data_IF_229453775560
#
_entry.id   IF_229453775560
#
_cell.length_a   1.000
_cell.length_b   1.000
_cell.length_c   1.000
_cell.angle_alpha   90.00
_cell.angle_beta   90.00
_cell.angle_gamma   90.00
#
_symmetry.space_group_name_H-M   'P 1'
#
loop_
_entity.id
_entity.type
_entity.pdbx_description
1 polymer ?
#
# COMPACT_ATOMS: atom_id res chain seq x y z
N UNK A 1 12.82 -12.28 -19.68
CA UNK A 1 10.93 -12.72 -18.38
C UNK A 1 9.91 -12.10 -19.48
N UNK A 2 9.33 -12.68 -19.45
CA UNK A 2 8.06 -13.09 -20.27
C UNK A 2 6.89 -11.95 -19.91
N UNK A 3 6.26 -11.28 -20.69
CA UNK A 3 4.87 -10.25 -20.21
C UNK A 3 3.96 -11.07 -19.39
N UNK A 4 3.32 -12.03 -19.00
CA UNK A 4 2.61 -12.64 -18.16
C UNK A 4 3.48 -12.88 -16.60
N UNK A 5 4.72 -12.76 -16.58
CA UNK A 5 5.18 -12.56 -15.58
C UNK A 5 5.42 -11.68 -14.98
N UNK A 6 5.64 -10.43 -15.84
CA UNK A 6 5.77 -9.17 -15.04
C UNK A 6 4.53 -8.53 -15.03
N UNK A 7 3.13 -8.75 -15.63
CA UNK A 7 1.68 -8.63 -14.76
C UNK A 7 1.70 -9.35 -13.39
N UNK A 8 2.38 -10.94 -13.31
CA UNK A 8 1.95 -11.16 -12.11
C UNK A 8 3.12 -10.85 -10.65
N UNK A 9 4.49 -10.23 -10.88
CA UNK A 9 4.83 -9.59 -10.38
C UNK A 9 3.55 -7.98 -9.73
N UNK A 10 3.69 -7.69 -10.63
CA UNK A 10 2.78 -5.99 -10.49
C UNK A 10 1.38 -6.67 -9.80
N UNK A 11 0.24 -7.82 -9.93
CA UNK A 11 -0.28 -8.28 -8.99
C UNK A 11 -0.18 -8.32 -7.61
N UNK A 12 1.20 -9.37 -7.51
CA UNK A 12 1.65 -9.39 -6.04
C UNK A 12 1.86 -8.14 -5.62
N UNK A 13 2.26 -7.47 -5.51
CA UNK A 13 2.80 -6.35 -5.32
C UNK A 13 1.49 -5.33 -4.68
N UNK A 14 0.28 -5.28 -5.98
CA UNK A 14 -0.63 -4.76 -5.71
C UNK A 14 -1.41 -5.22 -4.38
N UNK A 15 -1.33 -6.66 -4.13
CA UNK A 15 -2.07 -7.01 -3.14
C UNK A 15 -1.26 -7.16 -1.84
N UNK A 16 0.01 -6.88 -1.89
CA UNK A 16 0.70 -6.82 -0.85
C UNK A 16 0.68 -5.38 -0.29
N UNK A 17 0.57 -4.62 -1.22
CA UNK A 17 -0.15 -3.01 -0.83
C UNK A 17 -1.42 -3.18 0.12
N UNK A 18 -2.50 -3.36 -0.49
CA UNK A 18 -3.26 -3.72 0.04
C UNK A 18 -3.81 -4.67 1.65
N UNK A 19 -3.16 -5.42 1.59
CA UNK A 19 -2.60 -6.09 3.10
C UNK A 19 -1.77 -5.20 4.03
N UNK A 20 -1.10 -4.16 3.39
CA UNK A 20 -0.31 -3.37 4.39
C UNK A 20 -1.32 -2.13 4.69
N UNK A 21 -1.87 -1.78 4.09
CA UNK A 21 -2.93 -0.60 3.79
C UNK A 21 -4.23 -1.05 5.25
N UNK A 22 -4.16 -2.26 4.83
CA UNK A 22 -5.22 -3.02 5.97
C UNK A 22 -4.76 -3.32 6.85
N UNK A 23 -3.45 -3.75 7.41
CA UNK A 23 -2.88 -3.44 8.67
C UNK A 23 -3.03 -2.26 9.51
N UNK A 24 -2.36 -1.00 8.84
CA UNK A 24 -2.14 0.54 9.16
C UNK A 24 -3.64 1.00 9.62
N UNK A 25 -4.58 0.57 8.70
CA UNK A 25 -5.99 0.74 9.71
C UNK A 25 -6.95 -0.11 10.47
N UNK A 26 -6.15 -0.62 10.79
CA UNK A 26 -6.23 -1.57 12.13
C UNK A 26 -5.51 -1.31 13.25
N UNK A 27 -4.21 -0.70 13.11
CA UNK A 27 -3.71 -0.51 13.89
C UNK A 27 -3.98 1.35 14.46
N UNK A 28 -4.42 2.46 13.32
CA UNK A 28 -4.95 3.52 13.48
C UNK A 28 -6.62 3.41 14.59
N UNK A 29 -7.34 2.31 14.27
CA UNK A 29 -8.32 2.24 15.18
C UNK A 29 -8.51 1.73 16.37
N UNK A 30 -7.18 1.15 16.63
CA UNK A 30 -6.95 0.35 17.82
C UNK A 30 -5.88 1.76 18.74
N UNK A 31 -5.59 2.87 17.91
CA UNK A 31 -4.84 4.13 18.61
C UNK A 31 -5.88 4.87 18.96
N UNK A 32 -7.05 5.13 17.71
CA UNK A 32 -8.37 6.09 18.41
C UNK A 32 -9.00 5.15 19.53
N UNK A 33 -9.04 3.98 19.77
CA UNK A 33 -9.86 3.26 20.92
C UNK A 33 -8.97 3.38 22.21
N UNK A 34 -7.99 3.49 22.25
CA UNK A 34 -6.61 3.63 23.20
C UNK A 34 -6.83 5.25 24.03
N UNK A 35 -7.19 5.97 22.99
CA UNK A 35 -7.47 7.43 22.86
C UNK A 35 -8.54 7.73 23.70
N UNK A 36 -9.81 7.31 22.98
CA UNK A 36 -10.93 6.90 23.48
C UNK A 36 -11.00 6.60 25.30
N UNK A 37 -10.52 5.80 25.37
CA UNK A 37 -10.04 5.12 26.52
C UNK A 37 -9.80 5.94 27.47
N UNK A 38 -8.34 7.23 27.26
CA UNK A 38 -7.91 7.88 28.04
C UNK A 38 -9.01 8.90 28.11
N UNK A 39 -9.69 9.17 27.11
CA UNK A 39 -11.21 10.05 27.49
C UNK A 39 -11.97 10.07 28.48
N UNK A 40 -12.54 8.30 28.52
CA UNK A 40 -12.89 8.17 29.42
C UNK A 40 -12.43 8.10 30.62
N UNK A 41 -11.06 7.80 30.80
CA UNK A 41 -10.68 7.76 32.27
C UNK A 41 -10.39 9.25 32.74
N UNK A 42 -10.41 10.25 32.05
CA UNK A 42 -9.96 11.76 32.66
C UNK A 42 -11.59 11.79 32.85
N UNK A 43 -12.58 11.54 31.88
CA UNK A 43 -13.90 12.16 32.10
C UNK A 43 -14.15 11.43 33.49
N UNK A 44 -14.13 10.36 33.89
CA UNK A 44 -14.27 9.55 35.11
C UNK A 44 -13.41 10.65 36.22
N UNK A 45 -12.46 10.88 35.78
CA UNK A 45 -11.59 11.86 37.22
C UNK A 45 -12.46 13.18 37.67
N UNK A 46 -12.88 13.62 36.75
CA UNK A 46 -13.51 14.79 36.75
C UNK A 46 -15.10 14.63 37.22
N UNK A 47 -15.56 13.58 36.96
CA UNK A 47 -16.88 13.63 37.34
C UNK A 47 -17.34 12.99 38.91
N UNK A 48 -15.69 12.43 39.49
CA UNK A 48 -15.69 11.63 40.71
C UNK A 48 -14.81 11.97 41.59
N UNK A 49 -14.55 13.00 41.59
CA UNK A 49 -13.31 13.97 42.79
C UNK A 49 -12.93 13.04 44.03
N UNK A 50 -13.79 12.75 44.67
CA UNK A 50 -13.88 11.45 46.06
C UNK A 50 -13.59 10.30 45.88
N UNK A 51 -14.15 9.35 44.84
CA UNK A 51 -13.74 8.60 44.44
C UNK A 51 -11.79 8.04 44.11
N UNK A 52 -11.49 9.36 43.40
CA UNK A 52 -9.98 9.39 43.34
C UNK A 52 -9.06 9.26 44.77
N UNK A 53 -9.92 10.18 45.78
CA UNK A 53 -9.64 10.31 46.76
C UNK A 53 -9.02 8.65 47.66
N UNK A 54 -10.19 7.99 47.12
CA UNK A 54 -9.52 6.69 47.96
C UNK A 54 -8.98 5.93 47.26
N UNK A 55 -8.36 6.00 45.89
CA UNK A 55 -8.06 4.68 45.20
C UNK A 55 -6.85 5.79 44.13
N UNK A 56 -5.81 6.56 44.50
CA UNK A 56 -5.33 7.68 43.27
C UNK A 56 -3.66 6.51 43.18
N UNK A 57 -3.75 5.62 43.24
CA UNK A 57 -2.68 4.85 43.09
C UNK A 57 -2.86 3.66 41.75
N UNK A 58 -4.18 3.28 41.90
CA UNK A 58 -4.82 2.36 40.96
C UNK A 58 -5.21 3.22 39.73
N UNK A 59 -5.83 4.19 39.79
CA UNK A 59 -6.10 5.47 38.82
C UNK A 59 -5.16 5.88 38.03
N UNK A 60 -4.10 6.40 38.66
CA UNK A 60 -2.69 6.95 37.92
C UNK A 60 -2.09 5.63 37.82
N UNK A 61 -1.87 4.56 37.97
CA UNK A 61 -1.20 3.20 37.34
C UNK A 61 -1.85 2.81 35.66
N UNK A 62 -3.25 2.84 35.97
CA UNK A 62 -4.03 2.40 34.55
C UNK A 62 -3.86 3.66 33.53
N UNK A 63 -3.82 4.94 34.03
CA UNK A 63 -3.79 6.06 33.00
C UNK A 63 -2.08 6.14 32.59
N UNK A 64 -0.79 5.72 33.61
CA UNK A 64 0.14 5.29 32.89
C UNK A 64 0.14 4.21 32.17
N UNK A 65 -0.09 3.11 31.95
CA UNK A 65 -0.19 1.99 31.34
C UNK A 65 -1.42 2.49 30.19
N UNK A 66 -2.06 3.19 29.85
CA UNK A 66 -2.91 3.08 28.69
C UNK A 66 -1.67 4.49 27.93
N UNK A 67 -0.96 5.37 28.29
CA UNK A 67 -0.17 6.42 28.07
C UNK A 67 1.30 5.54 27.56
N UNK A 68 2.00 4.31 28.23
CA UNK A 68 2.82 3.78 27.46
C UNK A 68 2.03 3.11 26.32
N UNK A 69 1.13 2.29 26.14
CA UNK A 69 0.42 1.94 25.31
C UNK A 69 0.15 2.60 24.37
N UNK A 70 -0.50 4.26 24.74
CA UNK A 70 -0.86 4.66 22.99
C UNK A 70 0.92 5.28 22.60
N UNK A 71 2.01 5.25 22.85
CA UNK A 71 3.21 5.60 22.69
C UNK A 71 3.86 4.39 21.67
N UNK A 72 3.71 3.26 22.23
CA UNK A 72 4.09 2.18 22.00
C UNK A 72 3.56 2.10 20.39
N UNK A 73 1.65 2.57 20.20
CA UNK A 73 1.04 1.88 19.27
C UNK A 73 1.32 3.54 18.02
N UNK A 74 1.56 4.41 18.51
CA UNK A 74 2.50 5.57 17.95
C UNK A 74 3.38 4.86 16.79
N UNK A 75 4.74 4.49 17.53
CA UNK A 75 5.70 3.92 17.17
C UNK A 75 5.31 2.60 16.12
N UNK A 76 4.33 2.12 16.39
CA UNK A 76 3.50 0.39 15.49
C UNK A 76 3.03 1.20 14.46
N UNK A 77 2.22 2.15 14.74
CA UNK A 77 1.56 3.14 13.25
C UNK A 77 2.37 3.65 12.15
N UNK A 78 3.38 4.13 12.96
CA UNK A 78 4.71 4.93 11.98
C UNK A 78 5.40 4.25 11.21
N UNK A 79 5.96 2.84 12.15
CA UNK A 79 6.75 2.13 11.36
C UNK A 79 5.42 1.13 10.18
N UNK A 80 4.64 0.86 10.46
CA UNK A 80 3.71 0.53 9.48
C UNK A 80 3.29 1.35 8.52
N UNK A 81 3.49 2.85 8.43
CA UNK A 81 3.14 3.85 7.44
C UNK A 81 4.63 3.62 6.88
N UNK A 82 5.58 3.74 6.85
CA UNK A 82 7.04 3.04 6.18
C UNK A 82 6.73 2.10 5.62
N UNK A 83 6.18 1.22 5.87
CA UNK A 83 5.97 -0.46 5.01
C UNK A 83 5.17 -0.03 4.02
N UNK A 84 3.88 0.61 4.46
CA UNK A 84 2.86 1.11 3.68
C UNK A 84 3.35 1.74 2.08
N UNK A 85 4.20 2.84 2.76
CA UNK A 85 5.12 4.01 1.75
C UNK A 85 5.93 2.77 0.58
N UNK A 86 7.12 2.56 1.30
CA UNK A 86 7.70 1.76 0.73
C UNK A 86 7.47 0.31 -0.53
N UNK A 87 5.96 0.19 -0.32
CA UNK A 87 5.20 -1.06 -0.88
C UNK A 87 4.34 -0.18 -1.85
N UNK A 88 4.14 0.97 -1.91
CA UNK A 88 3.37 1.44 -2.87
C UNK A 88 4.52 2.09 -3.76
N UNK A 89 5.74 2.33 -3.62
CA UNK A 89 6.98 2.62 -4.06
C UNK A 89 7.38 1.75 -5.19
N UNK A 90 7.25 0.25 -4.64
CA UNK A 90 7.24 -1.22 -5.57
C UNK A 90 6.53 -1.39 -6.22
N UNK A 91 5.09 -1.01 -5.84
CA UNK A 91 4.26 -1.00 -7.02
C UNK A 91 4.37 0.10 -8.24
N UNK A 92 4.42 1.22 -8.04
CA UNK A 92 5.15 2.12 -9.19
C UNK A 92 5.76 2.12 -9.98
N UNK A 93 7.03 1.17 -9.45
CA UNK A 93 7.96 0.67 -9.93
C UNK A 93 7.74 -0.27 -10.82
N UNK A 94 6.89 -1.55 -10.32
CA UNK A 94 6.55 -2.64 -11.60
C UNK A 94 5.47 -2.27 -12.20
N UNK A 95 4.78 -1.08 -12.21
CA UNK A 95 3.58 -0.61 -13.50
C UNK A 95 4.60 -0.02 -14.01
N UNK A 96 5.47 0.68 -14.24
CA UNK A 96 6.07 1.48 -15.04
C UNK A 96 7.05 -0.12 -15.99
N UNK A 97 7.05 -0.99 -15.22
CA UNK A 97 8.00 -1.73 -15.72
C UNK A 97 6.87 -2.93 -16.78
N UNK A 98 5.56 -2.97 -16.50
CA UNK A 98 4.31 -3.43 -17.28
C UNK A 98 4.52 -2.42 -17.98
N UNK A 99 4.27 -1.01 -18.28
CA UNK A 99 3.62 0.02 -19.04
C UNK A 99 4.68 -0.55 -20.14
N UNK A 100 6.58 -0.34 -20.18
CA UNK A 100 7.20 -0.39 -20.83
C UNK A 100 7.20 -1.91 -21.85
N UNK A 101 6.70 -2.50 -20.99
CA UNK A 101 7.04 -3.75 -21.71
C UNK A 101 5.80 -3.93 -22.65
N UNK A 102 4.45 -2.98 -22.41
CA UNK A 102 3.55 -3.09 -23.48
C UNK A 102 4.12 -2.32 -24.42
N UNK A 103 4.17 -0.93 -24.36
CA UNK A 103 4.81 -0.17 -25.70
C UNK A 103 5.68 -0.50 -26.36
N UNK A 104 6.46 -1.88 -25.95
CA UNK A 104 7.15 -2.46 -26.69
C UNK A 104 6.71 -3.71 -27.54
N UNK A 105 6.18 -3.91 -26.95
CA UNK A 105 5.52 -5.35 -27.55
C UNK A 105 4.42 -4.52 -28.70
N UNK A 106 3.49 -3.55 -28.33
CA UNK A 106 2.71 -2.48 -29.37
C UNK A 106 3.84 -2.10 -30.59
N UNK A 107 4.85 -1.24 -30.21
CA UNK A 107 5.82 -1.24 -30.85
C UNK A 107 6.37 -2.58 -32.35
N UNK A 108 6.67 -3.74 -31.34
CA UNK A 108 7.01 -5.00 -32.50
C UNK A 108 6.03 -5.26 -33.44
N UNK A 109 4.68 -5.39 -32.83
CA UNK A 109 3.31 -5.74 -33.68
C UNK A 109 3.34 -5.11 -34.79
N UNK A 110 3.60 -3.23 -34.67
CA UNK A 110 3.40 -2.58 -35.75
C UNK A 110 4.30 -2.26 -36.67
N UNK A 111 5.64 -3.30 -36.61
CA UNK A 111 7.08 -3.64 -37.26
C UNK A 111 6.66 -4.48 -37.84
N UNK A 112 6.31 -5.44 -37.49
CA UNK A 112 6.10 -6.76 -38.07
C UNK A 112 5.27 -6.51 -38.87
N UNK A 113 3.42 -5.72 -38.59
CA UNK A 113 2.84 -5.72 -39.90
C UNK A 113 3.25 -4.50 -40.82
N UNK A 114 3.93 -3.69 -40.61
CA UNK A 114 5.01 -2.70 -41.38
C UNK A 114 5.57 -3.71 -42.37
N UNK A 115 6.11 -4.96 -42.18
CA UNK A 115 6.93 -5.47 -42.53
C UNK A 115 6.44 -6.49 -43.45
N UNK A 116 5.34 -6.83 -43.12
CA UNK A 116 4.14 -7.90 -44.07
C UNK A 116 3.69 -7.18 -45.42
N UNK A 117 3.60 -5.86 -45.24
CA UNK A 117 2.85 -4.79 -45.37
C UNK A 117 3.53 -4.73 -46.95
N UNK A 118 4.62 -3.72 -46.75
CA UNK A 118 5.91 -3.98 -47.75
C UNK A 118 6.56 -5.27 -48.35
N UNK A 119 6.34 -6.40 -47.60
CA UNK A 119 6.50 -7.50 -48.64
C UNK A 119 5.39 -8.02 -49.52
N UNK A 120 4.54 -7.92 -49.03
CA UNK A 120 3.12 -8.18 -50.39
C UNK A 120 3.39 -6.81 -51.38
N UNK A 121 3.62 -5.68 -51.24
CA UNK A 121 4.02 -4.82 -52.28
C UNK A 121 5.20 -5.37 -52.94
N UNK A 122 5.94 -5.15 -52.06
CA UNK A 122 7.25 -5.83 -53.02
C UNK A 122 7.45 -7.12 -54.08
N UNK A 123 6.17 -8.17 -53.67
CA UNK A 123 6.02 -9.07 -54.67
C UNK A 123 4.96 -8.15 -55.55
N UNK A 124 3.79 -7.29 -55.29
CA UNK A 124 3.31 -7.30 -56.24
C UNK A 124 4.15 -6.49 -57.47
N UNK A 125 5.21 -5.46 -57.22
CA UNK A 125 5.98 -4.87 -58.03
C UNK A 125 6.75 -5.83 -59.12
N UNK A 126 7.15 -6.85 -58.45
CA UNK A 126 7.84 -7.86 -59.29
C UNK A 126 7.12 -8.77 -60.10
N UNK A 127 6.03 -8.86 -59.72
CA UNK A 127 5.07 -9.85 -60.49
C UNK A 127 4.34 -8.35 -61.97
N UNK A 128 4.47 -7.37 -61.55
CA UNK A 128 4.37 -6.55 -62.60
C UNK A 128 5.19 -5.90 -63.53
N UNK A 129 6.63 -5.85 -63.00
CA UNK A 129 7.98 -5.79 -63.77
C UNK A 129 8.15 -6.94 -64.84
N UNK A 130 7.24 -7.99 -65.03
CA UNK A 130 7.73 -9.27 -66.10
C UNK A 130 6.21 -9.56 -67.09
#
# INVERSE_FOLDING_TARGET
>A
MNWKSRRRILAVHEHLHKIEIGRLSKLERAARDLKEEEARIVGYLDGNREMIAMFPDIVLERLKSNIRRQQDMLKEVERQTDLTLEQARRVKQAERLVDNAEQAREQALELEALREILEHHSHMTDLSAR
#
